data_IF_529941867034
#
_entry.id   IF_529941867034
#
_cell.length_a   1.000
_cell.length_b   1.000
_cell.length_c   1.000
_cell.angle_alpha   90.00
_cell.angle_beta   90.00
_cell.angle_gamma   90.00
#
_symmetry.space_group_name_H-M   'P 1'
#
loop_
_entity.id
_entity.type
_entity.pdbx_description
1 polymer ?
#
# COMPACT_ATOMS: atom_id res chain seq x y z
N UNK A 1 13.63 11.37 -15.17
CA UNK A 1 11.57 11.50 -15.61
C UNK A 1 11.93 12.85 -15.28
N UNK A 2 10.84 13.92 -16.33
CA UNK A 2 10.84 15.19 -15.98
C UNK A 2 9.47 14.67 -14.88
N UNK A 3 9.59 15.64 -13.88
CA UNK A 3 8.95 15.59 -12.95
C UNK A 3 7.01 15.89 -13.38
N UNK A 4 6.96 16.94 -14.50
CA UNK A 4 5.66 16.68 -15.44
C UNK A 4 4.66 15.14 -15.48
N UNK A 5 5.20 14.24 -15.90
CA UNK A 5 4.95 12.67 -15.97
C UNK A 5 4.91 12.22 -15.17
N UNK A 6 5.30 12.43 -13.84
CA UNK A 6 5.09 11.63 -12.27
C UNK A 6 3.41 12.23 -11.62
N UNK A 7 3.24 13.53 -11.95
CA UNK A 7 1.95 14.57 -11.52
C UNK A 7 0.39 14.11 -11.81
N UNK A 8 0.51 13.39 -12.79
CA UNK A 8 -0.33 12.69 -13.42
C UNK A 8 -0.69 11.31 -13.42
N UNK A 9 0.27 10.88 -12.99
CA UNK A 9 0.44 9.09 -12.52
C UNK A 9 -0.12 9.16 -10.50
N UNK A 10 0.87 10.10 -10.01
CA UNK A 10 0.71 10.05 -8.80
C UNK A 10 -1.46 10.66 -8.43
N UNK A 11 -1.97 11.17 -8.94
CA UNK A 11 -3.27 11.51 -8.43
C UNK A 11 -4.09 10.67 -9.23
N UNK A 12 -3.76 9.92 -10.42
CA UNK A 12 -4.51 8.65 -10.40
C UNK A 12 -4.51 7.33 -9.38
N UNK A 13 -3.38 7.04 -8.87
CA UNK A 13 -3.26 5.94 -7.95
C UNK A 13 -3.53 6.76 -6.58
N UNK A 14 -3.43 7.98 -6.33
CA UNK A 14 -3.89 8.26 -5.17
C UNK A 14 -5.71 8.75 -5.00
N UNK A 15 -6.31 8.63 -6.12
CA UNK A 15 -7.81 8.77 -5.96
C UNK A 15 -8.42 7.53 -5.81
N UNK A 16 -7.30 6.44 -6.26
CA UNK A 16 -7.93 5.26 -5.76
C UNK A 16 -7.08 4.27 -4.45
N UNK A 17 -6.88 5.33 -3.33
CA UNK A 17 -6.50 4.95 -2.36
C UNK A 17 -7.47 4.53 -1.44
N UNK A 18 -8.71 4.54 -1.72
CA UNK A 18 -10.03 4.23 -0.97
C UNK A 18 -10.08 2.78 -1.13
N UNK A 19 -10.16 2.53 -2.34
CA UNK A 19 -10.52 0.72 -3.23
C UNK A 19 -9.16 -0.04 -3.23
N UNK A 20 -7.95 0.70 -3.07
CA UNK A 20 -7.16 0.11 -2.67
C UNK A 20 -6.94 -0.36 -1.04
N UNK A 21 -7.47 0.49 0.00
CA UNK A 21 -7.24 0.23 1.32
C UNK A 21 -8.43 -0.88 1.73
N UNK A 22 -9.57 -0.32 1.12
CA UNK A 22 -10.80 -1.30 1.74
C UNK A 22 -10.60 -3.23 1.05
N UNK A 23 -9.85 -3.29 -0.53
CA UNK A 23 -9.11 -4.68 -1.14
C UNK A 23 -7.79 -4.99 0.21
N UNK A 24 -7.02 -4.11 0.60
CA UNK A 24 -6.15 -4.59 1.39
C UNK A 24 -6.53 -5.07 2.82
N UNK A 25 -7.81 -4.09 3.53
CA UNK A 25 -8.59 -4.72 4.65
C UNK A 25 -8.77 -6.14 4.28
N UNK A 26 -10.06 -6.71 2.96
CA UNK A 26 -10.66 -7.45 2.84
C UNK A 26 -9.58 -9.07 3.23
N UNK A 27 -8.10 -8.49 2.43
CA UNK A 27 -7.21 -9.80 2.11
C UNK A 27 -6.57 -9.76 3.36
N UNK A 28 -6.78 -9.35 4.43
CA UNK A 28 -6.14 -9.24 6.08
C UNK A 28 -6.78 -9.49 7.06
N UNK A 29 -8.16 -9.18 6.86
CA UNK A 29 -9.38 -9.27 7.80
C UNK A 29 -9.33 -10.62 8.57
N UNK A 30 -8.95 -11.84 7.62
CA UNK A 30 -9.50 -12.99 7.92
C UNK A 30 -8.40 -13.71 8.77
N UNK A 31 -7.02 -13.00 8.41
CA UNK A 31 -5.68 -13.60 8.90
C UNK A 31 -5.35 -13.65 10.27
N UNK A 32 -5.53 -13.00 11.41
CA UNK A 32 -5.56 -12.77 12.60
C UNK A 32 -7.15 -12.03 13.13
N UNK A 33 -6.83 -12.51 14.44
CA UNK A 33 -8.35 -11.91 15.55
C UNK A 33 -7.90 -10.99 16.00
N UNK A 34 -8.37 -9.70 15.35
CA UNK A 34 -7.67 -8.04 16.01
C UNK A 34 -9.04 -7.53 16.95
N UNK A 35 -8.43 -6.74 18.22
CA UNK A 35 -9.59 -6.23 19.07
C UNK A 35 -10.29 -4.72 18.54
N UNK A 36 -9.61 -4.70 16.86
CA UNK A 36 -10.37 -3.20 16.66
C UNK A 36 -11.54 -3.30 15.94
N UNK A 37 -12.33 -2.32 16.06
CA UNK A 37 -13.34 -2.48 14.76
C UNK A 37 -13.12 -2.30 13.54
N UNK A 38 -13.87 -2.77 12.49
CA UNK A 38 -13.12 -2.65 11.07
C UNK A 38 -12.98 -1.39 10.56
N UNK A 39 -14.38 -0.06 11.25
CA UNK A 39 -13.82 0.88 10.43
C UNK A 39 -12.55 1.65 10.86
N UNK A 40 -11.58 1.45 12.13
CA UNK A 40 -10.60 1.91 12.39
C UNK A 40 -9.48 1.11 11.71
N UNK A 41 -9.30 0.14 11.79
CA UNK A 41 -8.89 -0.81 10.78
C UNK A 41 -8.91 -0.47 9.33
N UNK A 42 -9.95 0.23 8.43
CA UNK A 42 -9.86 0.53 7.27
C UNK A 42 -8.96 1.90 7.36
N UNK A 43 -9.44 2.85 8.18
CA UNK A 43 -9.14 4.25 8.16
C UNK A 43 -7.41 3.99 8.14
N UNK A 44 -7.07 3.18 9.25
CA UNK A 44 -5.47 2.97 8.95
C UNK A 44 -4.97 2.66 8.08
N UNK A 45 -5.72 1.60 7.39
CA UNK A 45 -5.25 1.24 6.14
C UNK A 45 -4.92 1.92 4.99
N UNK A 46 -6.01 3.10 5.06
CA UNK A 46 -6.01 4.43 3.86
C UNK A 46 -5.00 5.17 4.05
N UNK A 47 -4.69 5.66 5.24
CA UNK A 47 -3.48 6.31 5.84
C UNK A 47 -2.44 5.60 5.13
N UNK A 48 -2.31 4.53 5.46
CA UNK A 48 -0.57 3.56 5.04
C UNK A 48 -0.70 3.39 3.48
N UNK A 49 -1.89 3.73 3.10
CA UNK A 49 -1.98 3.15 1.39
C UNK A 49 -1.68 4.87 0.74
N UNK A 50 -2.38 5.46 1.03
CA UNK A 50 -1.99 7.01 1.08
C UNK A 50 -0.45 7.46 1.04
N UNK A 51 0.40 6.86 1.94
CA UNK A 51 1.85 7.25 2.48
C UNK A 51 2.79 5.72 1.50
N UNK A 52 2.06 5.08 1.22
CA UNK A 52 2.80 4.04 0.65
C UNK A 52 3.54 4.67 -0.91
N UNK A 53 2.04 5.29 -1.41
CA UNK A 53 1.87 6.13 -3.07
C UNK A 53 2.88 7.23 -2.81
N UNK A 54 2.56 7.90 -1.62
CA UNK A 54 3.68 9.35 -1.48
C UNK A 54 4.82 8.55 -2.03
N UNK A 55 5.57 7.72 -1.06
CA UNK A 55 6.82 6.83 -0.96
C UNK A 55 7.76 6.57 -2.26
N UNK A 56 6.15 5.99 -3.40
CA UNK A 56 6.77 5.17 -4.22
C UNK A 56 6.83 5.92 -5.63
N UNK A 57 5.96 7.34 -5.29
CA UNK A 57 6.45 8.64 -6.30
C UNK A 57 7.26 9.76 -5.89
N UNK A 58 7.91 9.29 -4.97
CA UNK A 58 9.17 10.52 -4.09
C UNK A 58 10.52 10.46 -4.78
N UNK A 59 11.58 11.10 -5.23
CA UNK A 59 12.31 11.19 -5.92
C UNK A 59 13.29 10.13 -5.49
N UNK A 60 13.67 9.72 -4.65
CA UNK A 60 14.34 8.97 -3.69
C UNK A 60 13.59 7.75 -2.37
N UNK A 61 14.12 6.61 -2.68
CA UNK A 61 13.42 5.84 -1.70
C UNK A 61 13.64 6.10 -0.21
N UNK A 62 13.12 6.35 0.51
CA UNK A 62 13.11 6.42 2.11
C UNK A 62 13.18 5.14 2.38
N UNK A 63 13.81 4.64 2.86
CA UNK A 63 13.94 3.32 3.43
C UNK A 63 13.47 3.19 4.64
N UNK A 64 13.50 4.21 5.96
CA UNK A 64 12.68 4.40 6.72
C UNK A 64 11.29 4.38 6.96
N UNK A 65 10.89 5.26 6.30
CA UNK A 65 9.47 5.25 6.08
C UNK A 65 8.93 4.98 5.63
N UNK A 66 9.53 3.18 4.78
CA UNK A 66 8.99 2.04 4.13
C UNK A 66 8.89 1.34 5.58
N UNK A 67 9.82 0.89 6.29
CA UNK A 67 10.12 -0.48 6.96
C UNK A 67 9.26 0.66 7.92
N UNK A 68 8.84 1.91 8.41
CA UNK A 68 7.80 2.50 9.60
C UNK A 68 6.20 1.53 8.98
N UNK A 69 6.07 1.18 7.29
CA UNK A 69 4.44 1.20 6.98
C UNK A 69 4.89 -0.47 7.03
N UNK A 70 5.93 -0.86 6.55
CA UNK A 70 5.76 -2.50 7.07
C UNK A 70 5.42 -2.88 8.50
N UNK A 71 6.03 -2.15 9.45
CA UNK A 71 5.74 -2.09 11.01
C UNK A 71 4.59 -2.03 11.35
N UNK A 72 3.64 -1.97 10.95
CA UNK A 72 2.45 -1.18 11.46
C UNK A 72 1.53 -2.56 11.13
N UNK A 73 1.81 -3.74 10.62
CA UNK A 73 0.75 -4.78 10.61
C UNK A 73 0.87 -5.37 11.77
N UNK A 74 2.26 -5.65 12.92
CA UNK A 74 2.46 -6.10 13.95
C UNK A 74 1.79 -5.02 14.96
N UNK A 75 1.68 -4.26 15.24
CA UNK A 75 1.45 -3.15 15.79
C UNK A 75 -0.52 -2.82 15.66
N UNK A 76 -1.12 -3.50 14.52
CA UNK A 76 -2.24 -3.92 14.74
C UNK A 76 -3.05 -5.39 14.92
N UNK A 77 -1.68 -5.81 15.42
CA UNK A 77 -2.01 -7.55 16.05
C UNK A 77 -1.91 -7.94 14.64
N UNK A 78 -1.48 -7.67 13.20
CA UNK A 78 -1.45 -8.94 12.09
C UNK A 78 -0.06 -9.27 12.25
N UNK A 79 0.51 -10.59 12.88
CA UNK A 79 1.08 -10.95 13.43
C UNK A 79 1.69 -12.70 12.02
N UNK A 80 0.60 -12.80 11.78
CA UNK A 80 0.53 -14.11 11.08
C UNK A 80 1.75 -13.78 9.60
N UNK A 81 2.23 -14.89 9.51
CA UNK A 81 3.13 -14.44 8.04
C UNK A 81 2.47 -14.31 7.35
N UNK A 82 1.09 -15.13 6.98
CA UNK A 82 0.48 -14.55 5.85
C UNK A 82 -0.58 -13.85 5.76
N UNK A 83 -0.48 -12.83 7.28
CA UNK A 83 -1.09 -10.96 6.89
C UNK A 83 -0.43 -10.39 5.80
N UNK A 84 1.30 -10.20 6.01
CA UNK A 84 2.40 -9.68 5.43
C UNK A 84 2.64 -10.28 3.69
N UNK A 85 2.46 -11.38 3.55
CA UNK A 85 1.96 -12.20 2.20
C UNK A 85 1.38 -11.66 1.67
N UNK A 86 -0.33 -11.59 1.98
CA UNK A 86 -0.82 -10.88 1.16
C UNK A 86 -1.26 -9.25 1.23
N UNK A 87 -0.46 -8.78 2.17
CA UNK A 87 -0.66 -7.45 2.26
C UNK A 87 0.64 -6.99 0.75
N UNK A 88 1.48 -7.48 0.91
CA UNK A 88 2.59 -7.50 -0.39
C UNK A 88 1.75 -7.81 -1.76
N UNK A 89 0.92 -8.62 -1.43
CA UNK A 89 0.21 -9.32 -2.72
C UNK A 89 -0.61 -8.25 -3.44
N UNK A 90 -1.63 -7.75 -2.55
CA UNK A 90 -2.55 -6.84 -2.59
C UNK A 90 -1.91 -5.73 -2.86
N UNK A 91 -1.05 -4.83 -2.30
CA UNK A 91 -0.77 -3.64 -2.68
C UNK A 91 0.46 -3.79 -4.16
N UNK A 92 1.06 -4.59 -3.94
CA UNK A 92 2.15 -4.34 -5.24
C UNK A 92 0.81 -4.95 -6.63
N UNK A 93 0.00 -5.83 -6.75
CA UNK A 93 -0.69 -5.89 -7.30
C UNK A 93 -1.69 -4.86 -8.02
N UNK A 94 -2.57 -4.34 -6.99
CA UNK A 94 -3.55 -3.26 -6.76
C UNK A 94 -2.79 -1.88 -7.51
N UNK A 95 -1.55 -1.35 -6.91
CA UNK A 95 -0.91 -0.20 -7.13
C UNK A 95 -0.30 -1.25 -8.93
N UNK A 96 -0.07 -1.74 -9.18
CA UNK A 96 0.41 -2.27 -10.62
C UNK A 96 -0.45 -1.86 -11.41
N UNK A 97 -1.68 -2.68 -11.24
CA UNK A 97 -2.84 -1.85 -12.00
C UNK A 97 -3.13 -1.10 -12.50
N UNK A 98 -2.53 0.36 -11.98
CA UNK A 98 -3.26 1.49 -11.80
C UNK A 98 -1.45 1.96 -13.12
N UNK A 99 -0.73 1.54 -12.82
CA UNK A 99 0.87 1.98 -13.51
C UNK A 99 0.97 0.97 -14.81
N UNK A 100 1.09 2.00 -16.00
CA UNK A 100 1.80 1.91 -17.48
C UNK A 100 2.50 0.56 -17.46
N UNK A 101 2.51 0.15 -18.48
CA UNK A 101 3.33 -1.26 -18.34
C UNK A 101 5.00 -0.78 -18.59
N UNK A 102 5.25 0.30 -19.08
CA UNK A 102 6.60 0.75 -19.19
C UNK A 102 7.15 1.00 -17.03
N UNK A 103 6.09 1.37 -16.78
CA UNK A 103 6.88 1.60 -15.18
C UNK A 103 6.36 0.34 -14.52
N UNK A 104 5.65 -0.96 -14.95
CA UNK A 104 5.48 -2.13 -13.95
C UNK A 104 7.49 -2.82 -14.20
N UNK A 105 7.93 -2.68 -15.44
CA UNK A 105 8.89 -2.92 -15.92
C UNK A 105 10.03 -2.99 -15.11
N UNK A 106 10.05 -1.32 -14.55
CA UNK A 106 11.01 -0.67 -13.14
C UNK A 106 10.68 -1.30 -11.97
N UNK A 107 9.54 -2.23 -12.03
CA UNK A 107 9.24 -2.31 -10.19
C UNK A 107 9.91 -4.05 -10.26
N UNK A 108 9.90 -4.53 -11.57
CA UNK A 108 10.52 -5.91 -11.80
C UNK A 108 11.78 -6.02 -10.71
N UNK A 109 12.17 -7.23 -9.72
CA UNK A 109 13.53 -7.09 -9.48
C UNK A 109 14.63 -7.62 -10.41
#
# INVERSE_FOLDING_TARGET
>A
MSEVEQEPLFELVNMRSEAIADAWYGAIAHTSFVPHPASEIRRVLLDLTRRAIKLLFAPELDREAAQEIGALLPRLNYTPPESLSRTIETLSTRIAQELPREELIRLQP
#
